data_IF_401190744163
#
_entry.id   IF_401190744163
#
_cell.length_a   1.000
_cell.length_b   1.000
_cell.length_c   1.000
_cell.angle_alpha   90.00
_cell.angle_beta   90.00
_cell.angle_gamma   90.00
#
_symmetry.space_group_name_H-M   'P 1'
#
loop_
_entity.id
_entity.type
_entity.pdbx_description
1 polymer ?
#
# COMPACT_ATOMS: atom_id res chain seq x y z
N UNK A 1 31.68 -9.98 24.86
CA UNK A 1 30.51 -9.36 24.60
C UNK A 1 29.24 -9.58 24.39
N UNK A 2 28.62 -10.52 25.37
CA UNK A 2 27.38 -10.54 25.35
C UNK A 2 26.49 -10.33 26.21
N UNK A 3 26.53 -8.79 26.68
CA UNK A 3 25.97 -8.14 27.64
C UNK A 3 25.45 -6.87 27.16
N UNK A 4 26.09 -6.80 25.98
CA UNK A 4 26.23 -5.24 25.17
C UNK A 4 24.90 -5.84 23.73
N UNK A 5 24.52 -6.90 23.52
CA UNK A 5 23.98 -6.90 22.52
C UNK A 5 22.80 -7.46 23.25
N UNK A 6 22.40 -8.07 24.24
CA UNK A 6 21.44 -8.12 24.82
C UNK A 6 20.61 -6.62 25.23
N UNK A 7 21.38 -6.15 25.89
CA UNK A 7 20.97 -4.19 25.97
C UNK A 7 20.10 -3.53 24.85
N UNK A 8 20.99 -3.86 24.09
CA UNK A 8 20.59 -3.19 22.69
C UNK A 8 19.65 -3.78 21.91
N UNK A 9 19.73 -5.49 22.38
CA UNK A 9 17.94 -5.89 21.55
C UNK A 9 16.50 -5.30 22.46
N UNK A 10 17.20 -5.52 23.91
CA UNK A 10 15.80 -5.16 24.82
C UNK A 10 15.69 -3.58 24.44
N UNK A 11 16.54 -2.60 24.23
CA UNK A 11 16.45 -0.93 24.00
C UNK A 11 15.45 -1.12 22.52
N UNK A 12 15.87 -1.84 21.32
CA UNK A 12 15.37 -2.12 20.36
C UNK A 12 14.00 -2.88 20.15
N UNK A 13 13.65 -3.73 21.50
CA UNK A 13 12.36 -4.47 21.92
C UNK A 13 11.36 -3.24 21.96
N UNK A 14 11.57 -2.35 23.03
CA UNK A 14 11.20 -0.81 23.88
C UNK A 14 10.78 -0.22 22.51
N UNK A 15 11.56 0.38 21.87
CA UNK A 15 11.41 1.31 20.66
C UNK A 15 10.26 0.68 19.80
N UNK A 16 10.73 -0.58 19.67
CA UNK A 16 9.27 -1.43 18.52
C UNK A 16 7.59 -1.29 19.09
N UNK A 17 7.74 -1.42 20.21
CA UNK A 17 7.00 -1.41 20.98
C UNK A 17 5.83 -0.42 20.97
N UNK A 18 6.67 0.74 21.32
CA UNK A 18 6.42 1.94 21.45
C UNK A 18 5.84 2.55 20.23
N UNK A 19 6.85 2.29 19.22
CA UNK A 19 6.16 2.41 17.42
C UNK A 19 4.58 2.15 17.25
N UNK A 20 5.01 0.89 17.69
CA UNK A 20 3.32 0.04 17.24
C UNK A 20 2.60 0.60 17.70
N UNK A 21 2.27 0.86 19.39
CA UNK A 21 1.31 1.77 19.91
C UNK A 21 0.63 2.85 19.30
N UNK A 22 2.07 4.02 19.11
CA UNK A 22 1.75 5.02 18.38
C UNK A 22 0.89 4.54 17.17
N UNK A 23 1.37 4.01 16.61
CA UNK A 23 0.34 3.61 15.00
C UNK A 23 -0.58 3.04 15.36
N UNK A 24 -1.05 2.18 16.38
CA UNK A 24 -2.58 1.48 16.23
C UNK A 24 -2.92 2.74 17.02
N UNK A 25 -2.78 3.96 17.56
CA UNK A 25 -3.82 5.15 18.43
C UNK A 25 -3.71 5.05 17.06
N UNK A 26 -2.98 5.73 16.38
CA UNK A 26 -3.53 6.89 15.07
C UNK A 26 -4.16 6.06 13.94
N UNK A 27 -4.28 4.81 14.26
CA UNK A 27 -5.51 3.84 13.02
C UNK A 27 -6.94 4.06 14.15
N UNK A 28 -6.61 4.07 14.68
CA UNK A 28 -8.24 3.99 15.82
C UNK A 28 -8.66 5.42 15.73
N UNK A 29 -8.08 6.63 15.58
CA UNK A 29 -8.34 7.95 15.28
C UNK A 29 -8.39 8.40 14.10
N UNK A 30 -8.28 7.00 12.66
CA UNK A 30 -8.92 7.02 11.63
C UNK A 30 -7.71 8.14 10.64
N UNK A 31 -6.60 8.20 11.61
CA UNK A 31 -5.64 8.43 10.48
C UNK A 31 -4.65 7.38 9.84
N UNK A 32 -3.60 7.59 8.42
CA UNK A 32 -2.80 6.82 8.39
C UNK A 32 -1.41 6.61 8.84
N UNK A 33 -1.38 5.16 9.69
CA UNK A 33 -0.06 5.19 10.31
C UNK A 33 1.05 5.43 9.33
N UNK A 34 2.19 5.62 9.82
CA UNK A 34 3.65 5.84 9.36
C UNK A 34 3.88 4.22 8.68
N UNK A 35 4.66 4.51 6.68
CA UNK A 35 4.88 3.19 6.40
C UNK A 35 3.40 2.74 5.87
N UNK A 36 2.24 3.02 6.23
CA UNK A 36 0.71 2.34 5.13
C UNK A 36 1.05 2.55 3.83
N UNK A 37 1.32 1.58 2.99
CA UNK A 37 1.49 1.66 1.49
C UNK A 37 2.85 1.74 1.57
N UNK A 38 3.44 1.18 1.99
CA UNK A 38 5.39 0.56 2.18
C UNK A 38 5.39 0.98 0.43
N UNK A 39 6.56 2.09 0.30
CA UNK A 39 6.80 2.70 -0.86
C UNK A 39 6.13 3.55 -1.49
N UNK A 40 5.59 4.88 -0.99
CA UNK A 40 4.67 5.75 -1.44
C UNK A 40 3.18 5.72 -2.29
N UNK A 41 3.04 4.58 -1.23
CA UNK A 41 1.11 4.52 -2.10
C UNK A 41 0.94 3.10 -2.80
N UNK A 42 -0.01 3.00 -3.61
CA UNK A 42 -0.47 2.16 -4.79
C UNK A 42 -0.74 2.61 -6.07
N UNK A 43 -0.50 1.56 -6.77
CA UNK A 43 -0.67 2.26 -7.91
C UNK A 43 -1.91 2.88 -8.59
N UNK A 44 -1.58 4.58 -9.01
CA UNK A 44 -2.91 5.46 -8.99
C UNK A 44 -3.16 6.16 -7.56
N UNK A 45 -2.76 5.57 -6.32
CA UNK A 45 -2.49 6.31 -5.25
C UNK A 45 -1.59 6.54 -4.95
N UNK A 46 -0.90 8.03 -4.92
CA UNK A 46 0.11 8.58 -3.70
C UNK A 46 0.24 9.11 -2.11
N UNK A 47 0.70 8.48 -1.48
CA UNK A 47 0.54 9.29 0.07
C UNK A 47 1.08 10.58 -0.20
N UNK A 48 0.42 11.45 0.63
CA UNK A 48 0.66 12.96 0.67
C UNK A 48 0.48 12.90 2.32
N UNK A 49 2.19 13.77 2.45
CA UNK A 49 2.68 13.58 3.75
C UNK A 49 1.75 14.98 4.58
N UNK A 50 1.24 16.11 3.44
CA UNK A 50 1.14 17.13 4.10
C UNK A 50 -0.90 16.96 4.68
N UNK A 51 -1.54 16.63 3.60
CA UNK A 51 -2.77 16.27 4.03
C UNK A 51 -3.00 14.82 4.66
N UNK A 52 -2.21 14.38 5.01
CA UNK A 52 -1.95 12.99 5.72
C UNK A 52 -2.86 11.49 4.89
N UNK A 53 -3.25 12.10 3.61
CA UNK A 53 -3.96 11.13 2.96
C UNK A 53 -3.59 10.14 1.73
N UNK A 54 -4.43 9.74 0.98
CA UNK A 54 -4.15 9.33 -0.93
C UNK A 54 -4.51 10.10 -1.56
N UNK A 55 -4.14 11.02 -2.32
CA UNK A 55 -3.83 11.38 -3.40
C UNK A 55 -3.97 10.47 -4.88
N UNK A 56 -5.08 11.18 -5.60
CA UNK A 56 -5.10 10.54 -7.03
C UNK A 56 -3.60 10.99 -7.78
N UNK A 57 -3.12 9.77 -8.81
CA UNK A 57 -2.10 9.94 -9.90
C UNK A 57 -2.90 9.84 -10.75
N UNK A 58 -3.17 11.23 -11.59
CA UNK A 58 -3.77 10.66 -12.89
C UNK A 58 -3.59 10.08 -14.34
N UNK A 59 -4.15 9.36 -14.47
CA UNK A 59 -3.60 8.26 -15.40
C UNK A 59 -3.40 7.04 -15.13
N UNK A 60 -2.31 6.83 -13.75
CA UNK A 60 -2.42 5.86 -13.34
C UNK A 60 -3.61 5.18 -12.61
N UNK A 61 -4.67 5.90 -12.15
CA UNK A 61 -5.73 5.76 -11.54
C UNK A 61 -6.54 5.24 -12.21
N UNK A 62 -6.86 5.33 -13.60
CA UNK A 62 -7.74 5.02 -14.70
C UNK A 62 -6.84 3.14 -14.87
N UNK A 63 -5.89 3.14 -14.82
CA UNK A 63 -5.04 1.86 -15.10
C UNK A 63 -5.48 0.80 -13.46
N UNK A 64 -5.32 1.24 -12.78
CA UNK A 64 -6.08 0.48 -11.44
C UNK A 64 -7.22 0.46 -11.60
N UNK A 65 -8.07 1.00 -11.74
CA UNK A 65 -9.55 0.74 -12.26
C UNK A 65 -10.35 -0.07 -13.29
N UNK A 66 -9.03 0.16 -14.81
CA UNK A 66 -9.02 -0.84 -15.50
C UNK A 66 -8.98 -2.66 -15.25
N UNK A 67 -7.80 -2.53 -13.99
CA UNK A 67 -7.04 -4.00 -13.35
C UNK A 67 -8.29 -4.50 -12.59
N UNK A 68 -8.98 -3.85 -11.68
CA UNK A 68 -10.09 -4.34 -11.09
C UNK A 68 -11.41 -4.93 -12.01
N UNK A 69 -11.79 -3.51 -13.28
CA UNK A 69 -13.41 -4.22 -13.74
C UNK A 69 -12.64 -5.63 -14.68
N UNK A 70 -11.12 -5.59 -15.30
CA UNK A 70 -11.07 -6.35 -16.25
C UNK A 70 -11.12 -8.05 -15.31
N UNK A 71 -10.30 -7.68 -13.82
CA UNK A 71 -10.53 -8.99 -13.26
C UNK A 71 -11.63 -9.45 -12.86
N UNK A 72 -12.90 -8.34 -12.37
CA UNK A 72 -14.20 -8.66 -11.97
C UNK A 72 -14.76 -9.23 -13.17
N UNK A 73 -14.42 -8.97 -14.22
CA UNK A 73 -14.91 -9.58 -15.49
C UNK A 73 -14.63 -11.38 -15.70
N UNK A 74 -13.44 -11.86 -14.96
CA UNK A 74 -12.87 -13.07 -15.07
C UNK A 74 -11.36 -13.05 -15.56
N UNK A 75 -11.09 -12.16 -16.11
CA UNK A 75 -9.80 -11.96 -16.84
C UNK A 75 -8.68 -12.49 -15.83
N UNK A 76 -7.58 -13.59 -15.98
CA UNK A 76 -6.90 -13.79 -15.20
C UNK A 76 -5.68 -12.32 -15.19
N UNK A 77 -4.94 -11.94 -13.93
CA UNK A 77 -4.14 -11.73 -13.60
C UNK A 77 -2.69 -11.67 -14.30
N UNK A 78 -2.73 -12.78 -15.25
CA UNK A 78 -1.55 -12.96 -15.96
C UNK A 78 -1.97 -12.19 -17.52
N UNK A 79 -2.74 -12.47 -17.98
CA UNK A 79 -3.70 -11.87 -19.16
C UNK A 79 -3.75 -10.74 -19.04
N UNK A 80 -3.90 -9.68 -17.65
CA UNK A 80 -4.37 -8.55 -17.46
C UNK A 80 -2.65 -7.49 -17.85
N UNK A 81 -1.35 -8.22 -17.08
CA UNK A 81 -0.46 -8.07 -17.01
C UNK A 81 0.39 -8.00 -18.10
N UNK A 82 -0.12 -8.96 -18.53
CA UNK A 82 0.77 -8.98 -20.83
C UNK A 82 0.13 -7.88 -21.26
N UNK A 83 -1.32 -7.67 -21.18
CA UNK A 83 -1.81 -6.76 -21.83
C UNK A 83 -0.98 -5.22 -21.30
N UNK A 84 -1.46 -4.99 -20.08
CA UNK A 84 -0.75 -3.33 -19.58
C UNK A 84 0.58 -3.61 -20.25
N UNK A 85 1.35 -4.72 -20.18
CA UNK A 85 2.90 -4.52 -20.52
C UNK A 85 3.32 -4.26 -22.23
N UNK A 86 2.35 -4.89 -22.99
CA UNK A 86 2.50 -4.58 -24.36
C UNK A 86 2.01 -3.65 -24.58
N UNK A 87 1.68 -2.87 -24.01
CA UNK A 87 0.90 -0.93 -23.97
C UNK A 87 1.95 -0.16 -23.33
N UNK A 88 3.16 -0.58 -22.98
CA UNK A 88 4.27 0.03 -22.36
C UNK A 88 3.49 0.80 -21.13
N UNK A 89 2.47 -0.03 -19.98
CA UNK A 89 2.11 1.08 -18.90
C UNK A 89 3.05 0.98 -18.09
N UNK A 90 3.44 1.54 -17.65
CA UNK A 90 4.53 1.77 -16.39
C UNK A 90 3.90 1.99 -14.78
N UNK A 91 4.42 0.83 -13.89
CA UNK A 91 3.92 1.03 -12.42
C UNK A 91 4.64 2.61 -11.39
N UNK A 92 3.97 2.77 -10.80
CA UNK A 92 4.11 3.64 -9.06
C UNK A 92 5.79 3.82 -9.55
N UNK A 93 7.26 2.29 -9.05
CA UNK A 93 7.93 2.55 -9.34
C UNK A 93 8.77 2.86 -11.19
N UNK A 94 8.33 3.61 -11.25
CA UNK A 94 9.01 4.09 -13.17
C UNK A 94 9.09 3.18 -14.06
N UNK A 95 8.79 1.92 -13.29
CA UNK A 95 9.37 0.46 -14.58
C UNK A 95 8.03 -0.04 -15.31
N UNK A 96 8.02 -0.81 -15.87
CA UNK A 96 6.79 -1.56 -16.41
C UNK A 96 6.52 -2.11 -15.89
N UNK A 97 4.64 -2.17 -16.09
CA UNK A 97 3.56 -2.62 -14.63
C UNK A 97 4.26 -4.22 -14.71
N UNK A 98 4.75 -5.04 -13.85
CA UNK A 98 4.67 -6.45 -12.82
C UNK A 98 3.74 -6.70 -13.03
N UNK A 99 3.29 -8.00 -12.47
CA UNK A 99 2.32 -9.03 -12.43
C UNK A 99 1.89 -8.88 -10.96
N UNK A 100 3.19 -8.50 -9.95
CA UNK A 100 3.46 -8.16 -8.71
C UNK A 100 2.70 -6.83 -8.34
N UNK A 101 2.70 -6.14 -9.37
CA UNK A 101 1.93 -4.55 -8.80
C UNK A 101 0.64 -5.22 -9.82
N UNK A 102 -0.19 -5.59 -10.15
CA UNK A 102 -1.46 -6.10 -10.43
C UNK A 102 -1.90 -7.06 -9.35
N UNK A 103 -1.13 -7.54 -8.43
CA UNK A 103 -1.43 -8.60 -8.10
C UNK A 103 -1.90 -7.56 -6.12
N UNK A 104 -0.84 -6.52 -6.03
CA UNK A 104 -1.03 -5.55 -5.36
C UNK A 104 -2.66 -4.84 -5.25
N UNK A 105 -2.67 -4.59 -6.63
CA UNK A 105 -4.12 -3.51 -7.11
C UNK A 105 -5.34 -4.85 -6.28
N UNK A 106 -5.09 -5.77 -6.42
CA UNK A 106 -6.37 -6.80 -6.48
C UNK A 106 -6.55 -6.61 -4.91
N UNK A 107 -5.62 -7.30 -4.37
CA UNK A 107 -5.22 -7.38 -2.65
C UNK A 107 -5.32 -6.58 -1.89
N UNK A 108 -5.73 -5.18 -2.25
CA UNK A 108 -5.49 -4.05 -1.50
C UNK A 108 -6.92 -3.27 -2.10
N UNK A 109 -7.87 -3.93 -3.38
CA UNK A 109 -8.95 -3.53 -4.06
C UNK A 109 -9.96 -2.30 -3.07
N UNK A 110 -10.48 -2.46 -1.68
CA UNK A 110 -11.07 -1.50 -0.76
C UNK A 110 -10.14 -0.40 -0.72
N UNK A 111 -9.16 -0.40 -0.74
CA UNK A 111 -8.49 0.89 -0.95
C UNK A 111 -8.64 2.09 -1.70
N UNK A 112 -9.18 1.57 -3.55
CA UNK A 112 -9.45 2.01 -4.21
C UNK A 112 -11.35 2.23 -3.62
N UNK A 113 -11.67 2.21 -3.03
CA UNK A 113 -12.77 2.29 -2.73
C UNK A 113 -13.17 3.31 -1.36
N UNK A 114 -12.38 3.76 -0.78
CA UNK A 114 -11.67 4.42 0.68
C UNK A 114 -11.12 3.60 1.48
N UNK A 115 -11.48 2.67 1.67
CA UNK A 115 -11.34 1.79 2.99
C UNK A 115 -10.21 1.26 3.08
N UNK A 116 -9.51 1.99 4.12
CA UNK A 116 -8.03 1.24 4.61
C UNK A 116 -8.11 0.25 6.17
N UNK A 117 -7.37 -0.37 6.17
CA UNK A 117 -7.22 -1.49 7.05
C UNK A 117 -5.64 -1.33 7.31
N UNK A 118 -5.50 -0.95 8.74
CA UNK A 118 -4.18 -1.23 9.47
C UNK A 118 -4.52 -2.62 10.64
N UNK A 119 -3.53 -3.31 10.85
CA UNK A 119 -4.05 -4.67 11.90
C UNK A 119 -5.45 -5.14 11.61
N UNK A 120 -6.12 -4.66 12.24
CA UNK A 120 -8.00 -5.66 12.27
C UNK A 120 -8.11 -3.95 12.62
N UNK A 121 -7.44 -2.68 12.49
CA UNK A 121 -8.41 -1.80 12.59
C UNK A 121 -8.89 -0.99 11.16
N UNK A 122 -10.16 -0.94 10.97
CA UNK A 122 -10.67 0.01 10.10
C UNK A 122 -10.52 1.45 9.82
N UNK A 123 -9.78 1.38 8.74
CA UNK A 123 -9.61 3.19 8.49
C UNK A 123 -10.32 3.90 7.59
N UNK A 124 -11.32 4.71 7.79
CA UNK A 124 -12.42 4.76 6.99
C UNK A 124 -12.11 6.83 7.01
N UNK A 125 -11.51 6.85 5.14
CA UNK A 125 -11.10 8.17 4.83
C UNK A 125 -11.70 8.78 3.75
#
# INVERSE_FOLDING_TARGET
NFVRGWASSLEAAKIRERSLRNKKARAEQGQIPSGYGRYGGYLGLGYDTEIKAFKHIPGQIDIAKEILLRYAKGESASSITRNLQARNVIGAGGKLLRRSGVNRVLAHSRVYSGILKWSDIKITG
#
